data_IF_161161083461
#
_entry.id   IF_161161083461
#
_cell.length_a   1.000
_cell.length_b   1.000
_cell.length_c   1.000
_cell.angle_alpha   90.00
_cell.angle_beta   90.00
_cell.angle_gamma   90.00
#
_symmetry.space_group_name_H-M   'P 1'
#
loop_
_entity.id
_entity.type
_entity.pdbx_description
1 polymer ?
#
# COMPACT_ATOMS: atom_id res chain seq x y z
N UNK A 1 -12.79 31.20 -15.10
CA UNK A 1 -11.53 30.88 -14.26
C UNK A 1 -10.61 29.88 -14.96
N UNK A 2 -9.35 30.80 -14.48
CA UNK A 2 -8.07 29.43 -15.69
C UNK A 2 -8.55 27.83 -15.08
N UNK A 3 -8.76 26.76 -15.85
CA UNK A 3 -8.28 25.79 -15.54
C UNK A 3 -7.25 24.79 -15.50
N UNK A 4 -6.79 24.91 -14.02
CA UNK A 4 -5.63 24.75 -13.13
C UNK A 4 -5.25 23.26 -13.23
N UNK A 5 -4.60 22.30 -13.98
CA UNK A 5 -4.17 20.97 -13.72
C UNK A 5 -3.32 20.93 -12.52
N UNK A 6 -4.45 19.99 -11.61
CA UNK A 6 -4.15 19.33 -10.58
C UNK A 6 -3.02 18.55 -10.37
N UNK A 7 -1.96 18.41 -10.97
CA UNK A 7 -0.94 17.74 -11.29
C UNK A 7 0.20 17.82 -9.70
N UNK A 8 -0.39 17.61 -9.12
CA UNK A 8 0.24 17.98 -7.81
C UNK A 8 0.24 17.50 -6.81
N UNK A 9 1.22 16.10 -6.50
CA UNK A 9 0.83 15.05 -5.48
C UNK A 9 0.37 16.03 -3.63
N UNK A 10 -0.74 16.01 -3.53
CA UNK A 10 -1.79 16.39 -1.90
C UNK A 10 -0.51 14.99 -1.01
N UNK A 11 -0.15 15.26 -0.05
CA UNK A 11 1.48 15.08 0.55
C UNK A 11 0.02 14.40 1.57
N UNK A 12 0.10 12.40 1.37
CA UNK A 12 -0.78 11.62 2.42
C UNK A 12 0.29 11.40 3.23
N UNK A 13 0.28 11.35 4.38
CA UNK A 13 1.17 10.85 5.14
C UNK A 13 1.47 9.55 5.30
N UNK A 14 2.27 8.75 6.57
CA UNK A 14 2.44 7.05 6.50
C UNK A 14 1.32 6.35 6.53
N UNK A 15 0.81 5.42 5.68
CA UNK A 15 -0.14 4.54 5.88
C UNK A 15 -0.19 3.63 6.48
N UNK A 16 1.42 2.67 6.71
CA UNK A 16 1.79 1.93 7.52
C UNK A 16 2.73 2.16 8.13
N UNK A 17 3.45 1.97 9.40
CA UNK A 17 4.55 2.03 10.14
C UNK A 17 4.98 0.93 10.71
N UNK A 18 4.33 1.23 12.47
CA UNK A 18 4.53 0.20 13.22
C UNK A 18 3.60 -1.13 13.05
N UNK A 19 2.91 -1.54 12.39
CA UNK A 19 2.60 -2.47 11.41
C UNK A 19 3.31 -3.36 10.73
N UNK A 20 4.75 -2.61 10.04
CA UNK A 20 5.58 -3.44 9.20
C UNK A 20 6.56 -4.19 10.27
N UNK A 21 6.62 -3.34 11.67
CA UNK A 21 7.24 -4.44 12.24
C UNK A 21 7.14 -5.16 12.55
N UNK A 22 7.97 -6.47 12.61
CA UNK A 22 8.04 -8.09 12.67
C UNK A 22 6.93 -8.34 11.09
N UNK A 23 6.60 -7.56 10.53
CA UNK A 23 6.23 -8.23 9.28
C UNK A 23 7.36 -9.62 8.82
N UNK A 24 6.82 -10.60 8.95
CA UNK A 24 7.40 -12.10 8.94
C UNK A 24 6.77 -12.40 7.28
N UNK A 25 7.63 -13.17 6.80
CA UNK A 25 7.71 -13.48 5.07
C UNK A 25 6.44 -14.45 4.90
N UNK A 26 5.89 -14.29 3.90
CA UNK A 26 4.73 -15.06 3.00
C UNK A 26 3.40 -14.24 4.17
N UNK A 27 3.77 -13.66 4.97
CA UNK A 27 2.35 -12.49 5.40
C UNK A 27 1.94 -11.71 5.40
N UNK A 28 0.71 -10.89 5.75
CA UNK A 28 0.35 -9.50 5.07
C UNK A 28 0.10 -8.62 6.14
N UNK A 29 -0.30 -7.52 5.97
CA UNK A 29 -0.27 -6.66 7.37
C UNK A 29 -1.14 -5.74 6.51
N UNK A 30 -2.53 -5.18 7.22
CA UNK A 30 -3.53 -4.02 6.90
C UNK A 30 -3.49 -3.21 7.83
N UNK A 31 -3.60 -2.08 7.12
CA UNK A 31 -3.55 -0.64 8.30
C UNK A 31 -4.78 -0.66 8.58
N UNK A 32 -5.16 -0.72 9.87
CA UNK A 32 -6.39 -0.30 10.85
C UNK A 32 -6.95 0.57 10.27
N UNK A 33 -6.90 1.79 9.86
CA UNK A 33 -7.69 2.94 9.64
C UNK A 33 -8.33 3.25 7.91
N UNK A 34 -9.14 3.34 7.77
CA UNK A 34 -9.96 3.46 6.36
C UNK A 34 -9.01 5.38 5.76
N UNK A 35 -8.49 4.85 4.80
CA UNK A 35 -8.51 6.22 3.61
C UNK A 35 -10.02 6.07 2.97
N UNK A 36 -10.44 7.51 3.54
CA UNK A 36 -11.43 7.56 2.79
C UNK A 36 -11.25 8.41 1.28
N UNK A 37 -11.09 7.92 0.34
CA UNK A 37 -11.63 8.35 -0.96
C UNK A 37 -12.59 8.86 -1.81
N UNK A 38 -14.15 8.28 -1.06
CA UNK A 38 -15.21 8.96 -1.48
C UNK A 38 -15.55 10.23 -1.15
N UNK A 39 -14.83 10.92 -0.48
CA UNK A 39 -15.20 12.31 -0.05
C UNK A 39 -13.94 13.35 -0.83
N UNK A 40 -12.50 12.62 -0.39
CA UNK A 40 -11.44 13.06 -1.45
C UNK A 40 -11.33 13.30 -2.64
N UNK A 41 -11.90 11.94 -3.32
CA UNK A 41 -11.87 12.18 -4.84
C UNK A 41 -10.91 12.23 -5.83
N UNK A 42 -9.74 11.47 -5.21
CA UNK A 42 -8.34 11.21 -6.42
C UNK A 42 -8.56 9.96 -7.10
N UNK A 43 -7.57 10.73 -8.06
CA UNK A 43 -8.21 9.45 -8.79
C UNK A 43 -6.78 8.54 -9.03
N UNK A 44 -5.77 9.21 -8.61
CA UNK A 44 -4.37 8.61 -8.53
C UNK A 44 -3.46 8.36 -7.27
N UNK A 45 -3.09 7.54 -7.17
CA UNK A 45 -1.94 7.62 -6.34
C UNK A 45 -0.19 6.95 -6.21
N UNK A 46 0.82 7.49 -6.28
CA UNK A 46 2.08 6.76 -5.61
C UNK A 46 2.17 6.33 -4.69
N UNK A 47 2.57 5.33 -4.51
CA UNK A 47 3.00 4.91 -3.60
C UNK A 47 4.07 4.30 -3.15
N UNK A 48 4.86 4.52 -1.94
CA UNK A 48 6.81 4.79 -1.45
C UNK A 48 6.93 3.63 -0.43
N UNK A 49 7.30 2.61 -0.45
CA UNK A 49 7.82 1.97 0.53
C UNK A 49 9.14 1.73 0.47
N UNK A 50 9.43 1.54 2.33
CA UNK A 50 11.00 1.30 2.86
C UNK A 50 11.17 0.22 3.68
N UNK A 51 11.75 -1.00 3.38
CA UNK A 51 12.19 -1.96 4.35
C UNK A 51 13.27 -2.14 4.57
N UNK A 52 13.34 -2.82 5.94
CA UNK A 52 15.01 -3.25 6.22
C UNK A 52 15.07 -4.58 6.65
N UNK A 53 15.58 -5.62 6.38
CA UNK A 53 15.61 -6.89 6.48
C UNK A 53 17.20 -7.85 7.43
N UNK A 54 16.84 -8.05 8.05
CA UNK A 54 17.83 -8.72 8.55
C UNK A 54 19.27 -9.38 7.71
N UNK A 55 18.94 -9.89 6.20
CA UNK A 55 19.65 -10.48 5.69
C UNK A 55 18.75 -10.32 4.38
N UNK A 56 20.03 -9.96 3.39
CA UNK A 56 19.47 -9.97 2.03
C UNK A 56 18.29 -10.56 1.56
N UNK A 57 17.21 -10.04 0.42
CA UNK A 57 15.79 -10.85 -0.20
C UNK A 57 16.64 -11.71 -0.99
N UNK A 58 15.39 -12.64 -1.29
CA UNK A 58 15.82 -13.55 -2.71
C UNK A 58 15.88 -12.54 -3.82
N UNK A 59 16.82 -12.87 -4.70
CA UNK A 59 17.04 -12.54 -5.95
C UNK A 59 15.19 -12.21 -6.62
N UNK A 60 15.53 -11.06 -7.25
CA UNK A 60 13.83 -11.34 -7.87
C UNK A 60 12.12 -11.14 -6.84
N UNK A 61 12.72 -10.94 -5.28
CA UNK A 61 11.94 -11.12 -4.36
C UNK A 61 11.17 -9.56 -4.80
N UNK A 62 9.65 -9.83 -3.99
CA UNK A 62 8.09 -9.25 -4.51
C UNK A 62 7.89 -8.14 -3.01
N UNK A 63 7.68 -7.68 -2.83
CA UNK A 63 6.73 -6.91 -2.24
C UNK A 63 5.18 -6.66 -2.54
N UNK A 64 3.94 -7.06 -2.41
CA UNK A 64 3.15 -6.69 -2.69
C UNK A 64 2.14 -5.43 -2.03
N UNK A 65 1.80 -4.39 -2.97
CA UNK A 65 0.42 -3.28 -2.34
C UNK A 65 -0.66 -4.15 -2.81
N UNK A 66 -1.28 -4.32 -1.52
CA UNK A 66 -2.91 -4.33 -1.60
C UNK A 66 -4.16 -2.97 -1.34
N UNK A 67 -4.85 -2.73 -1.88
CA UNK A 67 -6.18 -2.05 -1.58
C UNK A 67 -7.21 -2.51 -1.68
N UNK A 68 -7.68 -2.76 -0.34
CA UNK A 68 -9.09 -3.27 -0.06
C UNK A 68 -10.37 -2.36 0.16
N UNK A 69 -10.72 -2.19 -0.77
CA UNK A 69 -12.53 -1.09 -0.82
C UNK A 69 -13.52 -1.74 0.15
N UNK A 70 -13.69 -0.75 0.67
CA UNK A 70 -14.75 -0.99 1.33
C UNK A 70 -16.12 -1.24 0.72
N UNK A 71 -17.23 -2.06 0.84
CA UNK A 71 -18.05 -2.88 -0.10
C UNK A 71 -19.16 -1.83 0.43
N UNK A 72 -19.43 -2.28 1.56
CA UNK A 72 -21.16 -2.06 2.81
C UNK A 72 -21.13 -1.03 3.64
N UNK A 73 -19.82 -0.54 3.97
CA UNK A 73 -19.68 0.02 5.38
C UNK A 73 -18.65 -0.33 5.99
N UNK A 74 -19.20 -1.72 6.32
CA UNK A 74 -18.62 -2.53 7.54
C UNK A 74 -17.36 -3.71 6.64
N UNK A 75 -17.78 -3.91 5.17
CA UNK A 75 -16.80 -5.30 4.79
C UNK A 75 -16.43 -4.47 3.52
N UNK A 76 -14.90 -5.43 3.29
CA UNK A 76 -13.93 -5.19 2.20
C UNK A 76 -13.93 -5.98 1.05
N UNK A 77 -13.59 -5.89 0.10
CA UNK A 77 -12.93 -6.91 -0.99
C UNK A 77 -11.62 -7.29 -0.54
N UNK A 78 -11.77 -8.32 0.11
CA UNK A 78 -10.47 -8.87 0.70
C UNK A 78 -10.26 -10.00 -0.16
N UNK A 79 -11.41 -10.79 -0.98
CA UNK A 79 -11.48 -12.36 -1.31
C UNK A 79 -12.17 -13.40 -0.29
N UNK A 80 -12.47 -12.93 1.02
CA UNK A 80 -12.89 -13.53 1.86
C UNK A 80 -13.99 -13.41 2.62
N UNK A 81 -14.16 -13.16 3.50
CA UNK A 81 -15.29 -12.75 4.36
C UNK A 81 -15.61 -11.22 4.74
N UNK A 82 -15.03 -10.49 4.43
CA UNK A 82 -14.66 -9.51 4.46
C UNK A 82 -13.70 -8.83 5.66
N UNK A 83 -13.24 -9.91 6.17
CA UNK A 83 -12.34 -9.44 7.17
C UNK A 83 -10.79 -8.81 6.69
N UNK A 84 -10.19 -7.50 6.53
CA UNK A 84 -9.27 -7.15 6.14
C UNK A 84 -8.05 -7.81 7.43
N UNK A 85 -8.39 -7.90 8.49
CA UNK A 85 -7.18 -7.78 9.44
C UNK A 85 -6.73 -9.74 9.31
N UNK A 86 -7.40 -10.57 8.56
CA UNK A 86 -6.88 -11.84 8.22
C UNK A 86 -6.99 -11.87 6.71
N UNK A 87 -6.49 -11.00 5.83
CA UNK A 87 -7.23 -10.74 4.58
C UNK A 87 -6.07 -11.89 3.83
N UNK A 88 -6.12 -12.73 2.87
CA UNK A 88 -5.25 -13.80 2.02
C UNK A 88 -4.79 -12.37 1.00
N UNK A 89 -5.77 -11.35 0.43
CA UNK A 89 -5.39 -10.84 -0.57
C UNK A 89 -5.24 -11.37 -1.94
N UNK A 90 -6.94 -11.34 -2.13
CA UNK A 90 -7.29 -11.87 -3.68
C UNK A 90 -6.34 -11.08 -4.85
N UNK A 91 -6.66 -11.14 -5.80
CA UNK A 91 -5.78 -10.38 -7.37
C UNK A 91 -6.59 -9.25 -7.83
N UNK A 92 -8.13 -9.12 -7.03
CA UNK A 92 -8.83 -7.86 -6.82
C UNK A 92 -8.37 -6.61 -6.12
N UNK A 93 -7.60 -7.08 -5.15
CA UNK A 93 -6.98 -6.12 -4.39
C UNK A 93 -5.80 -6.09 -4.50
N UNK A 94 -4.75 -6.55 -5.27
CA UNK A 94 -3.56 -6.54 -5.61
C UNK A 94 -3.42 -5.06 -6.79
N UNK A 95 -2.52 -3.83 -6.40
CA UNK A 95 -2.64 -2.15 -6.82
C UNK A 95 -0.97 -2.39 -7.47
N UNK A 96 -0.14 -3.18 -6.88
CA UNK A 96 1.40 -2.62 -6.70
C UNK A 96 2.67 -3.92 -6.46
N UNK A 97 3.22 -3.85 -7.23
CA UNK A 97 4.68 -4.74 -6.98
C UNK A 97 5.42 -3.74 -6.75
N UNK A 98 6.07 -4.01 -5.84
CA UNK A 98 7.76 -3.52 -5.16
C UNK A 98 8.54 -4.63 -5.33
N UNK A 99 9.37 -4.52 -6.49
CA UNK A 99 10.72 -5.06 -6.78
C UNK A 99 11.57 -5.17 -6.06
N UNK A 100 12.00 -6.25 -5.19
CA UNK A 100 12.96 -5.78 -4.13
C UNK A 100 14.42 -6.76 -4.85
N UNK A 101 15.55 -6.07 -4.67
CA UNK A 101 17.02 -6.43 -5.29
C UNK A 101 17.58 -7.03 -4.29
N UNK A 102 18.67 -8.21 -4.29
CA UNK A 102 19.62 -8.63 -3.33
C UNK A 102 20.18 -7.54 -2.29
N UNK A 103 19.08 -6.93 -1.63
CA UNK A 103 19.82 -5.84 -0.72
C UNK A 103 19.26 -6.00 0.55
N UNK A 104 19.72 -5.34 1.72
CA UNK A 104 18.96 -5.47 2.87
C UNK A 104 18.18 -3.98 3.51
N UNK A 105 18.02 -3.22 2.70
CA UNK A 105 17.50 -2.25 2.61
C UNK A 105 17.09 -1.90 1.46
N UNK A 106 15.91 -1.28 1.24
CA UNK A 106 15.09 -0.71 0.28
C UNK A 106 14.37 0.41 0.16
N UNK A 107 14.71 1.31 -0.85
CA UNK A 107 13.69 2.14 -1.11
C UNK A 107 13.09 2.09 -2.42
N UNK A 108 11.79 1.90 -2.14
CA UNK A 108 10.83 1.52 -3.71
C UNK A 108 9.49 2.00 -4.34
N UNK A 109 9.17 2.68 -5.56
CA UNK A 109 8.22 3.19 -5.56
C UNK A 109 6.82 2.54 -6.82
N UNK A 110 5.45 2.48 -6.52
CA UNK A 110 4.43 2.34 -7.12
C UNK A 110 4.38 3.34 -8.00
N UNK A 111 4.28 4.02 -8.99
CA UNK A 111 3.80 5.07 -9.40
C UNK A 111 2.36 5.21 -10.46
N UNK A 112 1.42 6.09 -9.72
CA UNK A 112 0.00 5.77 -10.88
C UNK A 112 -0.90 4.74 -11.08
N UNK A 113 -0.94 4.21 -9.72
CA UNK A 113 -1.79 3.50 -9.52
C UNK A 113 -3.30 4.08 -9.65
N UNK A 114 -4.36 3.70 -9.94
CA UNK A 114 -5.54 4.18 -10.07
C UNK A 114 -6.56 3.90 -9.25
N UNK A 115 -7.30 5.49 -7.86
CA UNK A 115 -7.54 5.02 -7.14
C UNK A 115 -9.33 4.84 -7.65
N UNK A 116 -10.26 3.94 -6.72
CA UNK A 116 -11.47 3.83 -6.77
C UNK A 116 -12.30 4.80 -6.10
N UNK A 117 -13.25 5.88 -6.04
CA UNK A 117 -13.79 6.45 -4.96
C UNK A 117 -14.63 6.09 -3.88
N UNK A 118 -14.08 4.91 -3.44
CA UNK A 118 -14.87 4.19 -2.12
C UNK A 118 -13.47 4.56 -1.01
N UNK A 119 -13.61 4.32 0.66
CA UNK A 119 -13.20 4.06 1.09
C UNK A 119 -11.98 2.79 0.94
N UNK A 120 -10.97 2.54 1.31
CA UNK A 120 -10.16 1.73 1.80
C UNK A 120 -8.68 1.25 2.62
N UNK A 121 -8.58 0.53 2.69
CA UNK A 121 -7.33 -0.03 3.45
C UNK A 121 -6.33 -0.17 2.31
N UNK A 122 -5.24 0.45 2.72
CA UNK A 122 -3.43 -0.28 2.22
C UNK A 122 -3.27 -1.62 3.06
N UNK A 123 -2.76 -2.49 2.54
CA UNK A 123 -2.33 -3.64 2.90
C UNK A 123 -0.94 -3.95 2.08
N UNK A 124 0.40 -4.90 2.74
CA UNK A 124 1.45 -5.22 2.55
C UNK A 124 1.83 -6.43 2.62
N UNK A 125 2.00 -7.04 1.59
CA UNK A 125 2.55 -8.36 2.02
C UNK A 125 3.53 -8.39 1.32
N UNK A 126 4.19 -9.68 2.14
CA UNK A 126 5.93 -9.99 2.00
C UNK A 126 6.16 -11.20 1.40
N UNK A 127 6.82 -11.02 0.22
CA UNK A 127 7.20 -11.89 -0.50
C UNK A 127 8.09 -12.32 -0.94
N UNK A 128 9.76 -12.12 0.18
CA UNK A 128 10.85 -11.53 -0.41
C UNK A 128 11.90 -12.73 0.41
N UNK A 129 11.05 -13.85 0.80
CA UNK A 129 12.08 -15.03 2.07
C UNK A 129 12.76 -14.63 3.03
N UNK A 130 12.74 -13.16 3.18
CA UNK A 130 12.79 -12.66 4.48
C UNK A 130 11.79 -12.13 5.43
N UNK A 131 11.80 -12.10 7.19
CA UNK A 131 11.16 -11.13 7.41
C UNK A 131 11.70 -9.73 7.52
N UNK A 132 10.78 -8.87 7.89
CA UNK A 132 11.63 -7.30 8.22
C UNK A 132 11.97 -7.42 9.39
N UNK A 133 13.42 -6.51 9.54
CA UNK A 133 13.66 -6.34 10.72
C UNK A 133 12.57 -5.92 11.85
N UNK A 134 12.96 -6.03 13.34
CA UNK A 134 12.24 -5.37 14.39
C UNK A 134 12.59 -4.40 14.63
N UNK A 135 12.48 -3.12 13.80
CA UNK A 135 12.92 -1.60 13.73
C UNK A 135 11.87 -0.69 13.45
N UNK A 136 11.62 0.62 13.89
CA UNK A 136 10.32 1.31 13.91
C UNK A 136 11.04 2.53 12.66
N UNK A 137 11.39 1.82 11.72
CA UNK A 137 11.73 2.70 10.81
C UNK A 137 11.16 2.35 9.19
N UNK A 138 10.55 1.06 9.33
CA UNK A 138 10.12 1.37 7.99
C UNK A 138 8.68 1.93 7.31
N UNK A 139 8.47 1.94 6.44
CA UNK A 139 6.82 2.91 6.61
C UNK A 139 6.36 2.62 4.53
N UNK A 140 4.74 2.43 4.52
CA UNK A 140 4.38 2.99 3.21
C UNK A 140 3.50 4.04 3.20
N UNK A 141 4.11 4.93 2.30
CA UNK A 141 3.39 6.30 1.79
C UNK A 141 2.59 6.46 0.53
N UNK A 142 2.14 7.41 1.01
CA UNK A 142 0.79 7.46 -0.03
C UNK A 142 0.81 8.92 -0.78
N UNK A 143 1.16 9.08 -2.02
CA UNK A 143 0.60 10.80 -2.59
C UNK A 143 0.04 10.77 -3.67
N UNK A 144 -1.29 11.05 -3.33
CA UNK A 144 -2.55 11.22 -4.23
C UNK A 144 -2.48 11.92 -5.09
N UNK A 145 -2.74 12.35 -6.50
CA UNK A 145 -3.34 13.36 -6.91
C UNK A 145 -4.37 13.04 -8.17
N UNK A 146 -5.10 14.14 -9.04
CA UNK A 146 -5.48 13.91 -10.03
C UNK A 146 -5.33 14.78 -11.59
N UNK A 147 -5.06 13.82 -12.72
CA UNK A 147 -4.84 14.93 -13.78
C UNK A 147 -5.78 15.39 -14.32
N UNK A 148 -6.96 15.67 -13.65
CA UNK A 148 -8.34 16.59 -14.48
C UNK A 148 -8.34 17.91 -13.30
N UNK A 149 -8.59 19.10 -14.31
CA UNK A 149 -9.76 20.03 -13.80
C UNK A 149 -10.44 19.74 -13.13
N UNK A 150 -10.24 20.16 -11.68
CA UNK A 150 -11.84 20.77 -11.35
C UNK A 150 -12.59 21.40 -11.04
#
# INVERSE_FOLDING_TARGET
MANELLWLPKTVGDLLTTELNDLADATMVVDGADYDNATRKFRFASFFFFGTWDAACDAGALVELHLFYKLDGTNYGDGEDGDVFAAQGSGNSLHGLFQIGVQADAYQQVLGVPLQPFAFRAGIKMACGQPLTAVDTHWLKMYPYNEELQ
#
